data_IF_371828493576
#
_entry.id   IF_371828493576
#
_cell.length_a   1.000
_cell.length_b   1.000
_cell.length_c   1.000
_cell.angle_alpha   90.00
_cell.angle_beta   90.00
_cell.angle_gamma   90.00
#
_symmetry.space_group_name_H-M   'P 1'
#
loop_
_entity.id
_entity.type
_entity.pdbx_description
1 polymer ?
#
# COMPACT_ATOMS: atom_id res chain seq x y z
N UNK A 1 -11.15 2.42 -0.50
CA UNK A 1 -11.25 1.43 0.53
C UNK A 1 -10.95 0.10 -0.12
N UNK A 2 -9.48 -0.35 -0.58
CA UNK A 2 -9.21 -1.13 -1.36
C UNK A 2 -9.04 -2.54 -0.69
N UNK A 3 -8.62 -2.57 0.58
CA UNK A 3 -8.22 -3.60 1.20
C UNK A 3 -9.39 -4.17 2.46
N UNK A 4 -10.17 -3.57 2.62
CA UNK A 4 -11.70 -3.46 3.75
C UNK A 4 -11.45 -3.64 4.63
N UNK A 5 -10.16 -2.96 5.03
CA UNK A 5 -10.09 -2.09 6.39
C UNK A 5 -10.52 -1.71 7.46
N UNK A 6 -11.06 -1.79 8.11
CA UNK A 6 -11.66 -0.73 8.99
C UNK A 6 -10.78 0.47 9.33
N UNK A 7 -9.87 0.87 8.39
CA UNK A 7 -9.01 1.99 8.57
C UNK A 7 -9.23 3.04 7.48
N UNK A 8 -9.27 4.22 7.50
CA UNK A 8 -9.27 5.39 6.52
C UNK A 8 -7.71 5.95 6.98
N UNK A 9 -7.08 6.22 5.95
CA UNK A 9 -5.71 7.21 5.57
C UNK A 9 -6.38 8.51 5.53
N UNK A 10 -5.91 9.41 6.77
CA UNK A 10 -6.06 10.81 6.95
C UNK A 10 -5.00 11.73 6.38
N UNK A 11 -4.48 12.70 6.03
CA UNK A 11 -3.24 14.00 6.57
C UNK A 11 -3.98 14.85 7.81
N UNK A 12 -3.23 14.79 8.62
CA UNK A 12 -3.04 15.50 9.80
C UNK A 12 -1.96 16.52 9.54
N UNK A 13 -2.60 18.13 9.98
CA UNK A 13 -1.45 19.04 10.10
C UNK A 13 -1.35 19.06 12.38
N UNK A 14 0.28 19.02 11.86
CA UNK A 14 0.29 19.41 13.57
C UNK A 14 1.40 20.63 13.49
N UNK A 15 0.99 21.60 14.58
CA UNK A 15 2.20 22.95 14.72
C UNK A 15 3.46 22.53 15.26
N UNK A 16 4.46 22.96 14.71
CA UNK A 16 6.06 22.52 15.56
C UNK A 16 5.71 23.64 16.56
N UNK A 17 5.85 23.33 17.88
CA UNK A 17 6.31 23.87 18.82
C UNK A 17 7.34 24.73 19.20
N UNK A 18 7.87 26.11 18.58
CA UNK A 18 9.22 26.35 18.13
C UNK A 18 8.85 27.62 18.67
N UNK A 19 10.11 28.21 19.24
CA UNK A 19 10.25 30.14 19.46
C UNK A 19 9.71 30.37 18.28
N UNK A 20 9.39 30.72 17.27
CA UNK A 20 9.32 31.72 15.99
C UNK A 20 7.47 31.32 15.84
N UNK A 21 6.83 30.01 15.65
CA UNK A 21 5.62 30.08 16.14
C UNK A 21 4.87 30.53 17.55
N UNK A 22 5.71 30.27 18.36
CA UNK A 22 5.37 31.02 19.63
C UNK A 22 5.19 32.22 19.50
N UNK A 23 6.08 33.12 18.69
CA UNK A 23 6.19 34.50 18.90
C UNK A 23 4.84 34.37 18.12
N UNK A 24 4.71 34.33 16.98
CA UNK A 24 3.37 34.44 15.57
C UNK A 24 1.97 34.12 16.45
N UNK A 25 2.01 32.97 17.15
CA UNK A 25 0.69 33.08 18.01
C UNK A 25 0.09 33.96 18.71
N UNK A 26 1.60 34.54 19.42
CA UNK A 26 1.35 35.55 20.48
C UNK A 26 1.12 36.91 19.78
N UNK A 27 1.25 37.34 18.74
CA UNK A 27 0.71 38.33 18.17
C UNK A 27 -0.56 38.16 17.52
N UNK A 28 -0.78 37.05 17.16
CA UNK A 28 -2.02 37.13 16.53
C UNK A 28 -3.16 37.35 17.63
N UNK A 29 -2.53 36.76 18.65
CA UNK A 29 -3.58 36.74 20.64
C UNK A 29 -3.57 38.19 20.77
N UNK A 30 -2.09 39.08 20.28
CA UNK A 30 -2.48 40.69 20.77
C UNK A 30 -3.07 41.00 19.83
N UNK A 31 -3.84 41.32 18.93
CA UNK A 31 -4.96 41.94 17.95
C UNK A 31 -6.41 41.48 18.79
N UNK A 32 -6.96 42.29 19.58
CA UNK A 32 -7.71 42.54 20.72
C UNK A 32 -9.29 42.38 19.78
N UNK A 33 -8.96 42.44 18.51
CA UNK A 33 -10.36 42.68 17.26
C UNK A 33 -10.51 41.04 16.90
N UNK A 34 -9.20 39.80 17.18
CA UNK A 34 -9.44 38.50 16.89
C UNK A 34 -10.17 37.89 18.21
N UNK A 35 -11.22 37.21 17.78
CA UNK A 35 -11.84 36.52 18.79
C UNK A 35 -11.34 34.98 18.77
N UNK A 36 -10.80 34.33 17.25
CA UNK A 36 -10.76 33.48 17.42
C UNK A 36 -9.35 33.13 16.28
N UNK A 37 -8.78 31.82 16.73
CA UNK A 37 -7.58 31.92 15.73
C UNK A 37 -8.20 30.97 14.70
N UNK A 38 -7.76 31.93 13.16
CA UNK A 38 -8.56 31.40 11.84
C UNK A 38 -7.47 30.31 11.45
N UNK A 39 -8.14 29.57 10.48
CA UNK A 39 -7.25 29.06 9.23
C UNK A 39 -6.60 29.41 8.27
N UNK A 40 -6.28 31.03 8.28
CA UNK A 40 -5.27 31.17 7.78
C UNK A 40 -4.06 31.62 8.62
N UNK A 41 -4.23 32.22 9.83
CA UNK A 41 -3.30 32.26 10.89
C UNK A 41 -2.76 30.78 11.37
N UNK A 42 -3.48 29.79 11.31
CA UNK A 42 -3.03 28.28 11.40
C UNK A 42 -2.09 28.36 9.94
N UNK A 43 -2.36 28.63 9.31
CA UNK A 43 -1.55 28.58 7.84
C UNK A 43 -0.19 28.89 7.73
N UNK A 44 -0.27 30.13 8.36
CA UNK A 44 1.27 31.04 8.74
C UNK A 44 1.84 29.90 9.62
N UNK A 45 1.98 28.96 10.27
CA UNK A 45 2.73 28.27 10.88
C UNK A 45 3.43 27.22 10.21
N UNK A 46 4.75 26.90 10.86
CA UNK A 46 5.37 26.03 10.67
C UNK A 46 4.50 24.69 10.98
N UNK A 47 4.22 24.01 10.05
CA UNK A 47 3.48 22.68 9.83
C UNK A 47 4.36 21.17 9.55
N UNK A 48 3.88 20.36 9.99
CA UNK A 48 4.19 18.95 10.30
C UNK A 48 3.50 18.69 9.64
N UNK A 49 3.48 17.86 8.27
CA UNK A 49 2.49 17.20 8.05
C UNK A 49 2.76 15.69 8.32
N UNK A 50 1.74 14.75 8.82
CA UNK A 50 1.61 13.79 9.32
C UNK A 50 0.65 13.21 9.01
N UNK A 51 0.62 11.64 8.35
CA UNK A 51 0.00 10.53 7.77
C UNK A 51 -0.36 10.04 9.37
N UNK A 52 -1.85 10.04 9.34
CA UNK A 52 -2.32 9.24 10.69
C UNK A 52 -3.98 8.45 9.76
N UNK A 53 -4.20 7.24 10.01
CA UNK A 53 -5.20 6.40 10.30
C UNK A 53 -6.08 7.08 10.70
N UNK A 54 -7.75 6.26 10.60
CA UNK A 54 -8.92 6.23 11.77
C UNK A 54 -9.18 5.30 11.66
N UNK A 55 -9.55 4.70 12.59
CA UNK A 55 -10.10 3.32 12.65
C UNK A 55 -12.17 4.04 12.97
N UNK A 56 -12.45 3.96 11.66
CA UNK A 56 -13.67 3.75 11.33
C UNK A 56 -14.88 3.17 12.46
N UNK A 57 -14.40 2.55 13.20
CA UNK A 57 -14.98 1.56 14.13
C UNK A 57 -15.55 2.57 15.08
N UNK A 58 -14.99 3.06 15.99
CA UNK A 58 -14.52 4.05 16.71
C UNK A 58 -14.24 5.48 16.53
N UNK A 59 -14.05 6.22 15.62
CA UNK A 59 -13.48 7.27 14.64
C UNK A 59 -13.01 7.98 16.08
N UNK A 60 -11.75 7.14 16.04
CA UNK A 60 -10.38 7.50 16.72
C UNK A 60 -8.94 7.17 15.68
N UNK A 61 -8.27 8.61 15.78
CA UNK A 61 -7.03 8.06 15.46
C UNK A 61 -5.94 7.11 15.79
N UNK A 62 -5.67 6.39 15.25
CA UNK A 62 -4.47 5.42 15.09
C UNK A 62 -3.26 5.16 14.95
N UNK A 63 -2.00 5.07 15.29
CA UNK A 63 -0.55 5.47 14.77
C UNK A 63 -1.13 4.42 14.37
N UNK A 64 0.11 4.10 13.10
CA UNK A 64 0.05 2.97 12.32
C UNK A 64 1.06 2.25 12.78
N UNK A 65 1.92 2.12 13.99
CA UNK A 65 2.53 1.14 14.35
C UNK A 65 1.51 0.49 15.47
N UNK A 66 0.34 0.60 15.80
CA UNK A 66 -0.80 0.07 16.61
C UNK A 66 -1.68 -0.34 15.81
N UNK A 67 -1.32 -0.51 14.28
CA UNK A 67 -2.45 -0.77 13.43
C UNK A 67 -2.01 -2.52 12.96
N UNK A 68 -1.12 -2.94 14.01
CA UNK A 68 -0.43 -4.28 14.07
C UNK A 68 0.77 -4.61 12.64
N UNK A 69 1.55 -4.99 12.63
CA UNK A 69 2.77 -5.35 11.83
C UNK A 69 1.83 -5.10 10.62
N UNK A 70 0.87 -6.55 10.27
CA UNK A 70 0.87 -6.90 8.68
C UNK A 70 0.38 -5.64 8.08
N UNK A 71 -0.38 -4.42 8.66
CA UNK A 71 -0.87 -3.24 7.79
C UNK A 71 0.38 -2.23 7.62
N UNK A 72 0.92 -2.47 8.68
CA UNK A 72 2.50 -1.31 8.49
C UNK A 72 3.38 -1.52 7.29
N UNK A 73 3.29 -3.31 7.08
CA UNK A 73 4.32 -3.73 5.55
C UNK A 73 3.62 -3.26 4.55
N UNK A 74 2.45 -3.99 4.66
CA UNK A 74 1.70 -3.25 3.10
C UNK A 74 1.81 -1.86 3.06
N UNK A 75 1.46 -0.63 3.72
CA UNK A 75 1.16 0.12 3.19
C UNK A 75 2.41 0.53 2.42
N UNK A 76 3.89 0.33 2.69
CA UNK A 76 5.17 0.79 1.70
C UNK A 76 4.97 0.27 0.42
N UNK A 77 4.47 -1.00 0.08
CA UNK A 77 4.00 -1.65 -0.98
C UNK A 77 3.09 -1.56 -1.85
N UNK A 78 1.89 -0.73 -1.23
CA UNK A 78 0.81 -0.20 -1.51
C UNK A 78 1.33 1.30 -2.06
N UNK A 79 2.17 1.96 -1.98
CA UNK A 79 2.58 3.35 -1.63
C UNK A 79 2.86 3.22 -3.16
N UNK A 80 4.18 2.31 -2.99
CA UNK A 80 5.08 1.77 -4.24
C UNK A 80 4.25 1.76 -5.34
N UNK A 81 3.42 0.90 -5.11
CA UNK A 81 3.04 0.13 -6.58
C UNK A 81 2.06 1.23 -7.50
N UNK A 82 1.28 1.96 -6.80
CA UNK A 82 0.57 3.36 -7.22
C UNK A 82 1.28 4.00 -7.15
N UNK A 83 2.43 4.73 -6.59
CA UNK A 83 3.16 6.16 -7.08
C UNK A 83 3.43 6.63 -8.32
N UNK A 84 4.11 5.68 -8.72
CA UNK A 84 4.83 5.99 -10.27
C UNK A 84 4.01 5.18 -11.56
N UNK A 85 4.89 5.36 -12.48
CA UNK A 85 4.25 4.53 -13.57
C UNK A 85 5.48 4.34 -14.31
N UNK A 86 5.50 2.85 -14.89
CA UNK A 86 6.36 2.26 -15.53
C UNK A 86 7.92 1.50 -15.19
N UNK A 87 7.49 1.44 -13.77
CA UNK A 87 8.71 1.13 -12.74
C UNK A 87 8.81 -0.47 -13.14
N UNK A 88 10.09 -0.74 -12.26
CA UNK A 88 10.43 -2.11 -11.73
C UNK A 88 10.41 -2.27 -10.39
N UNK A 89 9.78 -2.56 -9.85
CA UNK A 89 9.38 -3.01 -8.47
C UNK A 89 9.83 -3.87 -7.87
N UNK A 90 11.28 -4.40 -7.16
CA UNK A 90 11.53 -5.50 -6.09
C UNK A 90 10.67 -5.52 -5.20
N UNK A 91 9.93 -6.56 -4.59
CA UNK A 91 10.14 -7.15 -2.92
C UNK A 91 9.73 -8.75 -2.67
N UNK A 92 10.65 -8.24 -1.80
CA UNK A 92 10.56 -9.32 -0.95
C UNK A 92 10.09 -9.61 0.21
N UNK A 93 8.80 -11.48 0.32
CA UNK A 93 8.00 -11.33 1.62
C UNK A 93 7.14 -10.62 1.58
N UNK A 94 6.36 -9.91 0.73
CA UNK A 94 5.08 -8.66 1.29
C UNK A 94 4.16 -9.47 1.78
N UNK A 95 3.91 -10.91 2.00
CA UNK A 95 3.22 -11.87 2.68
C UNK A 95 3.57 -11.46 4.45
N UNK A 96 4.61 -11.43 4.75
CA UNK A 96 4.67 -11.62 6.45
C UNK A 96 3.97 -10.99 6.78
N UNK A 97 3.69 -11.39 7.92
CA UNK A 97 2.51 -11.32 8.92
C UNK A 97 1.28 -10.61 8.53
N UNK A 98 0.93 -11.15 7.27
CA UNK A 98 -0.60 -10.76 6.72
C UNK A 98 -1.23 -12.10 6.97
N UNK A 99 -2.77 -11.62 7.24
CA UNK A 99 -3.77 -12.96 7.13
C UNK A 99 -3.82 -13.35 5.67
N UNK A 100 -4.47 -14.69 5.62
CA UNK A 100 -4.38 -15.52 4.35
C UNK A 100 -4.87 -14.58 3.04
N UNK A 101 -6.58 -14.19 3.73
CA UNK A 101 -7.40 -13.38 2.87
C UNK A 101 -6.51 -11.99 2.32
N UNK A 102 -6.14 -11.24 3.25
CA UNK A 102 -5.16 -10.06 2.45
C UNK A 102 -4.13 -10.37 1.84
N UNK A 103 -3.37 -12.06 2.04
CA UNK A 103 -2.10 -11.96 0.78
C UNK A 103 -3.15 -12.65 -0.45
N UNK A 104 -4.11 -12.32 -0.62
CA UNK A 104 -4.59 -13.02 -1.73
C UNK A 104 -5.07 -11.64 -2.56
N UNK A 105 -5.81 -10.61 -1.47
CA UNK A 105 -5.74 -9.30 -1.90
C UNK A 105 -4.64 -8.43 -2.73
N UNK A 106 -3.58 -8.97 -1.70
CA UNK A 106 -1.94 -8.03 -2.37
C UNK A 106 -1.93 -8.56 -3.87
N UNK A 107 -1.96 -10.06 -3.91
CA UNK A 107 -2.20 -10.55 -5.42
C UNK A 107 -2.37 -9.84 -6.43
N UNK A 108 -4.14 -9.04 -5.87
CA UNK A 108 -4.83 -8.19 -7.16
C UNK A 108 -4.09 -7.33 -6.99
N UNK A 109 -3.60 -6.21 -6.10
CA UNK A 109 -3.29 -4.85 -6.19
C UNK A 109 -1.93 -5.38 -7.30
N UNK A 110 -1.06 -6.16 -7.43
CA UNK A 110 -0.08 -6.52 -8.09
C UNK A 110 -0.08 -6.48 -9.59
N UNK A 111 -1.33 -7.26 -9.73
CA UNK A 111 -2.31 -7.26 -11.31
C UNK A 111 -2.82 -5.89 -11.53
N UNK A 112 -3.16 -5.08 -10.29
CA UNK A 112 -3.80 -3.67 -10.95
C UNK A 112 -2.44 -3.24 -11.25
N UNK A 113 -1.35 -2.37 -10.46
CA UNK A 113 0.11 -2.14 -10.51
C UNK A 113 0.08 -2.20 -12.20
N UNK A 114 0.04 -3.52 -12.67
CA UNK A 114 1.13 -3.78 -13.99
C UNK A 114 0.13 -3.10 -14.76
N UNK A 115 -1.38 -3.58 -14.34
CA UNK A 115 -2.87 -2.83 -15.72
C UNK A 115 -2.62 -1.45 -16.30
N UNK A 116 -2.63 -0.70 -14.87
CA UNK A 116 -3.25 0.56 -14.48
C UNK A 116 -2.07 1.31 -14.82
N UNK A 117 -1.24 1.05 -14.27
CA UNK A 117 0.46 1.90 -14.15
C UNK A 117 1.44 1.18 -15.20
N UNK A 118 1.50 0.07 -16.40
CA UNK A 118 2.50 -1.10 -16.94
C UNK A 118 3.52 -0.99 -15.61
N UNK A 119 4.04 -1.08 -14.53
CA UNK A 119 4.75 -1.82 -13.88
C UNK A 119 4.88 -3.16 -13.74
N UNK A 120 6.60 -2.85 -13.97
CA UNK A 120 6.91 -4.91 -13.52
C UNK A 120 7.31 -5.09 -12.51
N UNK A 121 6.96 -5.98 -11.43
CA UNK A 121 6.55 -6.47 -10.58
C UNK A 121 7.88 -7.71 -10.19
N UNK A 122 8.65 -7.63 -9.31
CA UNK A 122 9.52 -9.06 -9.05
C UNK A 122 9.39 -9.34 -7.91
N UNK A 123 9.04 -10.25 -7.22
CA UNK A 123 8.27 -10.78 -5.65
C UNK A 123 8.96 -12.18 -5.28
N UNK A 124 9.34 -12.05 -4.56
CA UNK A 124 9.64 -13.66 -4.15
C UNK A 124 8.80 -13.45 -2.69
N UNK A 125 8.22 -14.91 -2.74
CA UNK A 125 7.75 -15.36 -2.12
C UNK A 125 7.16 -16.33 -1.80
N UNK A 126 6.86 -16.85 -0.19
CA UNK A 126 6.31 -18.20 0.05
C UNK A 126 5.17 -18.16 0.14
N UNK A 127 4.33 -17.49 -0.43
CA UNK A 127 2.51 -17.62 -0.14
C UNK A 127 1.78 -18.42 -1.09
N UNK A 128 1.53 -19.74 -0.76
CA UNK A 128 0.59 -20.05 -1.64
C UNK A 128 -0.61 -19.74 -2.35
N UNK A 129 -0.87 -18.55 -1.37
CA UNK A 129 -2.37 -17.71 -1.31
C UNK A 129 -2.80 -16.80 -2.55
N UNK A 130 -1.31 -15.75 -2.47
CA UNK A 130 -0.70 -15.09 -3.33
C UNK A 130 -0.99 -15.71 -4.96
N UNK A 131 -0.20 -17.19 -5.16
CA UNK A 131 0.30 -17.78 -6.29
C UNK A 131 -1.25 -18.40 -6.64
N UNK A 132 -2.10 -18.82 -5.59
CA UNK A 132 -3.44 -19.22 -5.93
C UNK A 132 -4.42 -18.21 -6.76
N UNK A 133 -4.33 -16.81 -6.28
CA UNK A 133 -4.89 -15.70 -6.44
C UNK A 133 -4.66 -15.61 -8.08
N UNK A 134 -3.21 -15.87 -8.40
CA UNK A 134 -2.47 -15.12 -9.86
C UNK A 134 -3.32 -16.14 -10.55
N UNK A 135 -3.35 -17.32 -10.07
CA UNK A 135 -3.82 -18.30 -11.00
C UNK A 135 -5.29 -18.64 -11.10
N UNK A 136 -5.95 -17.76 -10.35
CA UNK A 136 -7.77 -17.97 -10.40
C UNK A 136 -7.88 -16.32 -11.25
N UNK A 137 -6.96 -15.51 -11.33
CA UNK A 137 -7.29 -14.64 -11.89
C UNK A 137 -7.06 -14.91 -13.25
N UNK A 138 -6.41 -15.86 -13.80
CA UNK A 138 -5.92 -16.09 -15.26
C UNK A 138 -6.90 -16.83 -15.71
N UNK A 139 -7.68 -18.02 -14.86
CA UNK A 139 -8.37 -18.62 -15.03
C UNK A 139 -9.97 -18.22 -15.10
N UNK A 140 -10.26 -16.74 -14.40
CA UNK A 140 -11.29 -16.19 -14.93
C UNK A 140 -11.45 -14.90 -15.88
N UNK A 141 -10.19 -14.92 -16.32
CA UNK A 141 -9.66 -14.18 -17.42
C UNK A 141 -9.99 -14.82 -18.47
N UNK A 142 -10.24 -16.40 -18.54
CA UNK A 142 -10.31 -17.01 -19.63
C UNK A 142 -12.20 -17.36 -19.97
N UNK A 143 -12.45 -17.47 -18.62
CA UNK A 143 -13.78 -17.53 -18.50
C UNK A 143 -14.23 -17.02 -18.79
N UNK A 144 -13.77 -15.32 -18.70
CA UNK A 144 -14.54 -14.42 -18.93
C UNK A 144 -15.73 -14.09 -17.75
N UNK A 145 -15.13 -14.41 -16.34
CA UNK A 145 -15.96 -14.34 -15.24
C UNK A 145 -14.86 -13.47 -14.17
N UNK A 146 -14.41 -12.50 -14.75
CA UNK A 146 -13.68 -11.61 -14.10
C UNK A 146 -14.36 -10.60 -13.34
N UNK A 147 -14.45 -10.28 -11.58
CA UNK A 147 -14.87 -9.39 -10.90
C UNK A 147 -14.77 -7.75 -11.32
N UNK A 148 -13.29 -7.56 -12.57
CA UNK A 148 -13.46 -6.37 -12.56
C UNK A 148 -11.84 -6.54 -13.73
N UNK A 149 -12.37 -5.89 -15.25
CA UNK A 149 -10.99 -6.21 -16.33
C UNK A 149 -9.33 -5.83 -15.81
N UNK A 150 -9.39 -4.85 -14.82
CA UNK A 150 -8.43 -4.43 -14.38
C UNK A 150 -7.33 -5.75 -13.79
N UNK A 151 -7.86 -7.09 -13.72
CA UNK A 151 -7.54 -7.99 -12.68
C UNK A 151 -7.23 -9.23 -13.99
N UNK A 152 -7.53 -8.59 -15.25
CA UNK A 152 -7.20 -9.75 -16.41
C UNK A 152 -5.65 -10.16 -16.63
N UNK A 153 -5.23 -11.39 -16.44
CA UNK A 153 -3.64 -11.97 -16.36
C UNK A 153 -4.19 -12.87 -17.34
N UNK A 154 -2.87 -13.00 -18.45
CA UNK A 154 -3.01 -14.44 -19.01
C UNK A 154 -1.69 -14.94 -18.38
N UNK A 155 -1.31 -15.84 -18.95
CA UNK A 155 0.23 -16.89 -18.95
C UNK A 155 1.48 -16.10 -19.15
N UNK A 156 1.33 -15.41 -20.35
CA UNK A 156 1.94 -14.49 -20.79
C UNK A 156 2.21 -13.49 -20.08
N UNK A 157 1.82 -12.75 -19.28
CA UNK A 157 2.02 -11.82 -18.21
C UNK A 157 2.70 -12.01 -16.87
N UNK A 158 2.85 -13.38 -16.48
CA UNK A 158 3.66 -13.78 -15.67
C UNK A 158 4.74 -14.63 -15.30
N UNK A 159 6.16 -14.85 -15.00
CA UNK A 159 6.55 -15.93 -15.37
C UNK A 159 6.55 -16.27 -13.85
N UNK A 160 6.77 -17.65 -13.37
CA UNK A 160 7.38 -18.49 -12.28
C UNK A 160 8.58 -18.91 -11.75
N UNK A 161 9.35 -18.72 -11.03
CA UNK A 161 10.69 -18.87 -11.05
C UNK A 161 10.62 -19.80 -9.79
N UNK A 162 10.99 -20.98 -9.96
CA UNK A 162 11.36 -21.87 -8.53
C UNK A 162 12.98 -21.88 -8.62
N UNK A 163 13.41 -21.39 -7.18
CA UNK A 163 14.62 -21.27 -6.77
C UNK A 163 15.02 -22.34 -5.72
N UNK A 164 16.07 -23.34 -6.49
CA UNK A 164 16.36 -24.34 -5.38
C UNK A 164 18.07 -24.91 -5.44
N UNK A 165 18.85 -25.26 -4.43
CA UNK A 165 19.74 -25.54 -4.30
C UNK A 165 20.38 -26.74 -3.94
N UNK A 166 21.27 -27.53 -4.87
CA UNK A 166 21.98 -28.66 -4.46
C UNK A 166 23.64 -28.09 -3.47
N UNK A 167 24.04 -29.29 -3.29
CA UNK A 167 25.69 -29.31 -2.37
C UNK A 167 26.79 -27.96 -3.27
N UNK A 168 26.36 -27.88 -4.16
CA UNK A 168 27.52 -27.00 -4.86
C UNK A 168 27.22 -26.00 -5.72
N UNK A 169 25.83 -26.04 -5.83
CA UNK A 169 25.02 -25.08 -7.09
C UNK A 169 23.82 -24.53 -6.57
N UNK A 170 23.26 -23.59 -7.00
CA UNK A 170 21.84 -22.94 -7.05
C UNK A 170 21.69 -22.75 -8.21
N UNK A 171 20.54 -23.50 -8.73
CA UNK A 171 19.67 -23.65 -9.85
C UNK A 171 18.27 -22.69 -9.83
N UNK A 172 17.58 -22.49 -10.89
CA UNK A 172 16.16 -21.79 -11.13
C UNK A 172 15.73 -22.57 -12.01
N UNK A 173 14.55 -23.14 -12.22
CA UNK A 173 13.51 -24.05 -12.74
C UNK A 173 12.30 -22.68 -13.29
N UNK A 174 11.91 -22.40 -14.47
CA UNK A 174 10.98 -21.71 -14.74
C UNK A 174 9.48 -22.70 -14.86
N UNK A 175 8.74 -22.46 -13.92
CA UNK A 175 7.34 -23.14 -13.96
C UNK A 175 6.26 -22.67 -15.12
N UNK A 176 5.97 -23.94 -15.63
CA UNK A 176 5.08 -23.50 -17.25
C UNK A 176 3.53 -23.47 -16.72
N UNK A 177 2.78 -22.21 -16.85
CA UNK A 177 1.48 -22.41 -17.03
C UNK A 177 0.70 -22.49 -18.00
N UNK A 178 0.35 -23.54 -18.08
CA UNK A 178 -0.83 -23.79 -18.89
C UNK A 178 -2.36 -23.34 -18.91
N UNK A 179 -2.73 -23.05 -20.08
CA UNK A 179 -4.17 -22.12 -20.32
C UNK A 179 -5.42 -22.98 -19.62
N UNK A 180 -5.28 -24.11 -19.00
CA UNK A 180 -5.99 -25.46 -18.57
C UNK A 180 -6.74 -25.01 -17.20
#
# INVERSE_FOLDING_TARGET
DKLKTPYELGLQKHVKLNEQNIMKMQEVFKDKRKKHFSEDDFNMLDQIKEFSFYDKRYNTPVNIREMGLGVSQVLPILVTLFSEKGQVIAVEQPELHLHPAVQSDLADEFIKSFKDNSNTSIVETHSEHLLLRLMKRMRQTVEGTLPNENLSLTPNDVSILYVDADENKTYVLELQLDED
#
